data_IF_655844666621
#
_entry.id   IF_655844666621
#
_cell.length_a   1.000
_cell.length_b   1.000
_cell.length_c   1.000
_cell.angle_alpha   90.00
_cell.angle_beta   90.00
_cell.angle_gamma   90.00
#
_symmetry.space_group_name_H-M   'P 1'
#
loop_
_entity.id
_entity.type
_entity.pdbx_description
1 polymer ?
#
# COMPACT_ATOMS: atom_id res chain seq x y z
N UNK A 1 4.57 -31.49 -15.68
CA UNK A 1 5.90 -30.34 -15.39
C UNK A 1 5.13 -29.97 -13.96
N UNK A 2 5.96 -29.71 -12.70
CA UNK A 2 5.56 -28.70 -11.70
C UNK A 2 5.59 -27.32 -11.74
N UNK A 3 5.24 -26.07 -12.33
CA UNK A 3 5.17 -24.94 -12.28
C UNK A 3 4.84 -24.06 -11.11
N UNK A 4 4.22 -24.57 -10.29
CA UNK A 4 3.64 -23.45 -9.19
C UNK A 4 4.41 -23.89 -8.08
N UNK A 5 4.22 -23.33 -6.83
CA UNK A 5 4.50 -23.70 -5.70
C UNK A 5 3.34 -24.73 -4.92
N UNK A 6 2.15 -24.27 -5.22
CA UNK A 6 1.45 -24.99 -4.91
C UNK A 6 0.85 -26.55 -5.46
N UNK A 7 1.35 -26.42 -6.76
CA UNK A 7 1.60 -27.83 -7.28
C UNK A 7 2.90 -28.73 -6.54
N UNK A 8 4.17 -27.99 -6.13
CA UNK A 8 5.33 -28.45 -5.71
C UNK A 8 4.63 -29.23 -4.30
N UNK A 9 3.91 -28.36 -3.53
CA UNK A 9 3.55 -28.64 -2.17
C UNK A 9 2.78 -30.33 -1.96
N UNK A 10 2.05 -30.00 -3.12
CA UNK A 10 0.99 -31.30 -3.53
C UNK A 10 1.34 -32.30 -3.44
N UNK A 11 3.14 -32.57 -4.46
CA UNK A 11 3.52 -33.47 -4.90
C UNK A 11 4.69 -33.62 -3.50
N UNK A 12 4.99 -33.24 -2.94
CA UNK A 12 6.30 -33.26 -1.93
C UNK A 12 5.66 -34.83 -1.14
N UNK A 13 4.84 -34.94 -0.76
CA UNK A 13 4.29 -36.33 -0.12
C UNK A 13 4.61 -37.41 -0.94
N UNK A 14 4.63 -37.18 -1.96
CA UNK A 14 4.22 -38.73 -3.01
C UNK A 14 5.70 -38.90 -3.23
N UNK A 15 6.78 -37.55 -3.67
CA UNK A 15 7.79 -37.50 -3.46
C UNK A 15 8.95 -38.15 -2.81
N UNK A 16 8.58 -37.77 -1.48
CA UNK A 16 9.70 -38.56 -0.62
C UNK A 16 9.45 -39.32 -0.17
N UNK A 17 8.19 -40.27 -0.77
CA UNK A 17 7.89 -41.67 -0.53
C UNK A 17 9.07 -42.28 -1.43
N UNK A 18 8.83 -42.00 -2.75
CA UNK A 18 9.50 -42.99 -3.92
C UNK A 18 11.00 -42.48 -3.70
N UNK A 19 11.29 -41.17 -3.31
CA UNK A 19 13.01 -40.82 -3.37
C UNK A 19 13.25 -41.87 -1.98
N UNK A 20 12.44 -41.85 -1.04
CA UNK A 20 13.41 -42.53 0.16
C UNK A 20 13.61 -44.24 -0.32
N UNK A 21 12.34 -44.45 -0.99
CA UNK A 21 12.64 -46.25 -1.36
C UNK A 21 13.74 -46.09 -2.17
N UNK A 22 14.54 -45.40 -2.93
CA UNK A 22 15.69 -45.23 -4.18
C UNK A 22 17.40 -45.06 -2.98
N UNK A 23 16.71 -44.01 -2.04
CA UNK A 23 17.69 -43.68 -1.84
C UNK A 23 17.74 -43.44 0.36
N UNK A 24 16.79 -44.11 0.87
CA UNK A 24 16.95 -43.87 2.09
C UNK A 24 17.73 -44.85 2.84
N UNK A 25 19.05 -45.18 3.71
CA UNK A 25 19.96 -45.58 4.18
C UNK A 25 19.22 -45.72 5.78
N UNK A 26 19.30 -46.62 5.99
CA UNK A 26 19.69 -47.19 7.73
C UNK A 26 20.10 -46.85 8.56
N UNK A 27 19.49 -45.95 9.44
CA UNK A 27 20.87 -44.81 10.25
C UNK A 27 21.33 -45.82 11.79
N UNK A 28 22.75 -45.62 11.24
CA UNK A 28 23.55 -46.12 12.00
C UNK A 28 23.66 -46.66 13.31
N UNK A 29 22.39 -46.00 13.98
CA UNK A 29 22.15 -46.14 15.49
C UNK A 29 20.43 -45.74 15.53
N UNK A 30 19.77 -46.41 16.04
CA UNK A 30 18.63 -46.36 16.63
C UNK A 30 18.10 -45.47 17.60
N UNK A 31 19.06 -44.67 17.80
CA UNK A 31 18.85 -43.60 19.00
C UNK A 31 18.35 -42.43 18.53
N UNK A 32 17.23 -41.80 19.20
CA UNK A 32 16.71 -40.62 18.98
C UNK A 32 17.37 -39.33 19.18
N UNK A 33 18.71 -38.76 18.10
CA UNK A 33 19.51 -37.63 18.32
C UNK A 33 19.03 -36.92 18.38
N UNK A 34 17.84 -36.16 18.12
CA UNK A 34 16.90 -35.37 17.49
C UNK A 34 16.52 -34.36 18.54
N UNK A 35 17.01 -32.72 18.55
CA UNK A 35 17.09 -31.89 19.76
C UNK A 35 15.39 -31.73 20.40
N UNK A 36 14.63 -31.94 21.30
CA UNK A 36 13.32 -31.47 21.78
C UNK A 36 13.69 -29.82 21.48
N UNK A 37 11.74 -29.24 20.79
CA UNK A 37 11.45 -28.41 20.88
C UNK A 37 11.02 -28.09 22.32
N UNK A 38 11.75 -27.13 22.77
CA UNK A 38 11.13 -26.23 24.05
C UNK A 38 10.48 -25.06 24.01
N UNK A 39 9.96 -24.54 22.95
CA UNK A 39 9.95 -23.12 22.91
C UNK A 39 8.40 -24.12 22.59
N UNK A 40 7.42 -23.07 22.80
CA UNK A 40 6.09 -22.74 23.05
C UNK A 40 5.74 -22.43 21.39
N UNK A 41 4.65 -22.96 21.10
CA UNK A 41 4.05 -22.79 19.60
C UNK A 41 3.79 -21.08 19.14
N UNK A 42 4.03 -19.96 20.16
CA UNK A 42 3.82 -18.54 20.31
C UNK A 42 5.48 -18.44 19.63
N UNK A 43 6.52 -18.80 20.59
CA UNK A 43 8.16 -18.72 20.18
C UNK A 43 8.49 -18.70 18.58
N UNK A 44 8.23 -20.08 18.73
CA UNK A 44 8.50 -20.21 17.04
C UNK A 44 7.85 -19.71 16.27
N UNK A 45 6.37 -19.24 16.15
CA UNK A 45 5.87 -18.44 15.51
C UNK A 45 6.68 -17.15 15.44
N UNK A 46 6.97 -16.69 16.39
CA UNK A 46 7.84 -15.43 16.57
C UNK A 46 9.31 -15.51 16.25
N UNK A 47 10.11 -16.55 15.61
CA UNK A 47 11.01 -17.11 15.53
C UNK A 47 11.35 -17.40 14.24
N UNK A 48 9.89 -18.00 13.41
CA UNK A 48 10.14 -18.36 12.38
C UNK A 48 9.38 -16.65 11.65
N UNK A 49 8.95 -15.84 11.80
CA UNK A 49 8.46 -14.55 11.10
C UNK A 49 9.09 -13.91 10.35
N UNK A 50 8.68 -13.24 9.46
CA UNK A 50 9.68 -12.00 8.83
C UNK A 50 9.67 -11.02 10.39
N UNK A 51 11.34 -10.55 10.10
CA UNK A 51 11.86 -9.86 11.17
C UNK A 51 12.00 -8.23 10.29
N UNK A 52 11.23 -7.47 10.72
CA UNK A 52 11.57 -5.81 10.23
C UNK A 52 11.98 -4.83 11.19
N UNK A 53 13.66 -3.92 11.19
CA UNK A 53 13.71 -3.41 12.22
C UNK A 53 12.95 -2.18 11.75
N UNK A 54 12.04 -1.07 12.74
CA UNK A 54 11.87 -0.02 12.27
C UNK A 54 12.20 1.11 13.62
N UNK A 55 12.12 2.43 13.95
CA UNK A 55 12.94 3.40 14.54
C UNK A 55 11.45 3.79 15.17
N UNK A 56 11.07 3.82 16.44
CA UNK A 56 10.12 4.98 16.78
C UNK A 56 10.31 6.07 16.74
N UNK A 57 8.58 6.86 16.51
CA UNK A 57 9.09 8.05 16.45
C UNK A 57 8.65 8.78 17.83
N UNK A 58 8.70 10.25 17.91
CA UNK A 58 8.88 10.87 19.11
C UNK A 58 7.45 10.83 19.83
N UNK A 59 6.41 10.76 18.60
CA UNK A 59 5.22 10.07 19.06
C UNK A 59 4.61 8.83 19.48
N UNK A 60 5.99 7.98 19.21
CA UNK A 60 5.68 6.29 19.38
C UNK A 60 5.14 5.32 18.63
N UNK A 61 4.94 6.28 17.45
CA UNK A 61 4.50 5.55 16.23
C UNK A 61 5.53 5.00 15.28
N UNK A 62 5.31 3.85 14.80
CA UNK A 62 5.71 3.53 13.48
C UNK A 62 4.80 2.84 12.33
N UNK A 63 5.34 2.87 11.14
CA UNK A 63 4.71 2.44 10.15
C UNK A 63 5.64 0.94 9.63
N UNK A 64 4.40 0.27 9.17
CA UNK A 64 4.76 -0.87 8.62
C UNK A 64 3.70 -1.64 7.72
N UNK A 65 3.88 -1.93 6.38
CA UNK A 65 3.07 -1.88 5.27
C UNK A 65 2.15 -1.13 5.14
N UNK A 66 2.11 0.34 4.74
CA UNK A 66 1.27 1.12 5.03
C UNK A 66 0.07 1.11 6.08
N UNK A 67 0.45 0.84 7.39
CA UNK A 67 -0.15 0.50 8.76
C UNK A 67 0.99 1.27 9.64
N UNK A 68 0.13 2.75 10.12
CA UNK A 68 0.76 2.97 11.25
C UNK A 68 0.53 2.57 12.88
N UNK A 69 1.19 1.71 13.18
CA UNK A 69 1.08 1.02 14.91
C UNK A 69 1.54 2.83 16.03
N UNK A 70 0.57 2.51 16.83
CA UNK A 70 0.47 3.33 17.98
C UNK A 70 0.89 2.66 19.21
N UNK A 71 2.07 2.90 19.70
CA UNK A 71 2.13 1.92 20.98
C UNK A 71 1.57 2.01 22.27
N UNK A 72 0.63 1.68 22.71
CA UNK A 72 -0.22 1.80 23.27
C UNK A 72 0.66 2.01 24.87
N UNK A 73 0.35 2.64 25.98
CA UNK A 73 1.70 2.99 27.37
C UNK A 73 0.76 3.69 28.62
N UNK A 74 0.83 2.68 29.67
CA UNK A 74 0.14 2.95 30.86
C UNK A 74 1.14 3.23 31.67
N UNK A 75 1.19 4.54 32.31
CA UNK A 75 2.16 4.61 33.88
C UNK A 75 3.16 5.83 33.82
N UNK A 76 4.05 6.47 34.34
CA UNK A 76 5.11 6.91 34.48
C UNK A 76 6.18 6.79 34.14
N UNK A 77 6.72 6.87 33.17
CA UNK A 77 8.34 6.10 32.83
C UNK A 77 8.55 6.74 31.44
N UNK A 78 10.08 6.42 31.34
CA UNK A 78 10.88 6.82 30.31
C UNK A 78 10.46 6.05 29.15
N UNK A 79 9.96 6.63 27.98
CA UNK A 79 9.50 6.52 27.21
C UNK A 79 10.85 5.86 25.84
N UNK A 80 10.36 4.70 25.16
CA UNK A 80 11.16 3.91 24.14
C UNK A 80 11.74 5.23 22.64
N UNK A 81 11.54 6.71 23.12
CA UNK A 81 11.44 7.52 21.94
C UNK A 81 12.71 7.15 21.19
N UNK A 82 12.87 6.96 20.09
CA UNK A 82 13.85 6.92 19.14
C UNK A 82 14.22 5.34 18.88
N UNK A 83 13.96 4.74 19.55
CA UNK A 83 14.25 3.08 19.83
C UNK A 83 14.31 2.43 18.69
N UNK A 84 15.12 1.48 18.26
CA UNK A 84 14.37 0.18 17.59
C UNK A 84 13.90 -0.92 18.06
N UNK A 85 12.94 -1.23 17.32
CA UNK A 85 12.00 -1.70 17.77
C UNK A 85 11.87 -2.89 16.16
N UNK A 86 11.90 -4.32 16.92
CA UNK A 86 11.68 -5.47 15.85
C UNK A 86 10.09 -5.82 15.52
N UNK A 87 9.59 -5.05 14.39
CA UNK A 87 8.53 -5.02 13.76
C UNK A 87 7.94 -7.38 13.57
N UNK A 88 7.40 -7.86 13.70
CA UNK A 88 7.85 -9.56 13.14
C UNK A 88 6.17 -9.72 12.59
N UNK A 89 5.83 -9.81 11.51
CA UNK A 89 4.93 -10.52 11.13
C UNK A 89 5.21 -12.02 10.91
N UNK A 90 4.11 -12.24 11.84
CA UNK A 90 3.69 -13.83 11.53
C UNK A 90 3.59 -14.33 10.12
N UNK A 91 3.36 -15.94 9.67
CA UNK A 91 2.61 -16.51 8.81
C UNK A 91 1.48 -16.27 8.39
N UNK A 92 0.88 -15.60 9.57
CA UNK A 92 -0.62 -15.36 8.79
C UNK A 92 -1.06 -13.75 8.73
N UNK A 93 -0.07 -13.13 8.50
CA UNK A 93 0.07 -11.54 8.99
C UNK A 93 -0.17 -10.99 9.85
N UNK A 94 -0.57 -11.30 11.12
CA UNK A 94 -0.52 -10.97 12.47
C UNK A 94 1.01 -10.21 12.24
N UNK A 95 0.66 -9.21 13.13
CA UNK A 95 2.21 -8.00 13.63
C UNK A 95 2.11 -8.22 14.45
N UNK A 96 3.38 -8.32 15.40
CA UNK A 96 4.45 -8.79 16.85
C UNK A 96 5.21 -7.06 16.85
N UNK A 97 4.79 -6.46 18.59
CA UNK A 97 6.51 -5.42 17.92
C UNK A 97 6.90 -5.79 19.10
N UNK A 98 7.79 -6.28 19.00
CA UNK A 98 9.22 -6.66 20.22
C UNK A 98 10.09 -5.31 20.27
N UNK A 99 10.66 -4.82 21.97
CA UNK A 99 11.21 -4.06 22.01
C UNK A 99 12.20 -4.74 23.38
N UNK A 100 13.30 -5.26 23.19
CA UNK A 100 14.22 -6.06 24.10
C UNK A 100 13.94 -6.88 24.43
N UNK A 101 13.45 -7.82 23.14
CA UNK A 101 12.60 -9.22 23.16
C UNK A 101 11.22 -9.23 24.32
N UNK A 102 10.76 -8.37 24.69
CA UNK A 102 9.20 -8.27 25.29
C UNK A 102 7.95 -7.23 24.15
N UNK A 103 7.02 -8.26 24.02
CA UNK A 103 6.16 -7.30 23.91
C UNK A 103 5.74 -6.50 23.90
N UNK A 104 5.50 -5.11 22.35
CA UNK A 104 4.88 -3.90 23.33
C UNK A 104 3.18 -3.92 23.13
N UNK A 105 2.16 -3.38 23.83
CA UNK A 105 0.89 -2.99 23.58
C UNK A 105 0.58 -2.26 22.58
N UNK A 106 0.07 -2.27 21.36
CA UNK A 106 0.25 -0.91 20.35
C UNK A 106 -1.77 -1.14 19.32
N UNK A 107 -2.08 -0.43 19.64
CA UNK A 107 -3.28 0.48 18.80
C UNK A 107 -3.10 0.33 17.67
N UNK A 108 -3.80 -0.23 16.28
CA UNK A 108 -3.49 0.32 14.69
C UNK A 108 -4.15 1.65 14.36
N UNK A 109 -3.60 2.04 13.79
CA UNK A 109 -4.23 3.50 13.42
C UNK A 109 -4.47 3.66 11.95
N UNK A 110 -5.10 3.09 10.97
CA UNK A 110 -5.43 3.05 9.46
C UNK A 110 -5.84 4.70 9.41
N UNK A 111 -4.43 5.47 8.95
CA UNK A 111 -4.72 6.51 7.90
C UNK A 111 -5.41 6.11 6.61
N UNK A 112 -6.38 6.93 6.65
CA UNK A 112 -7.01 6.53 5.35
C UNK A 112 -5.92 6.38 4.31
N UNK A 113 -6.86 5.48 2.97
CA UNK A 113 -5.97 5.17 1.88
C UNK A 113 -4.65 5.64 1.30
N UNK A 114 -3.37 5.04 1.44
CA UNK A 114 -2.15 5.91 0.77
C UNK A 114 -2.13 6.71 -0.35
N UNK A 115 -1.15 7.11 -0.85
CA UNK A 115 -1.74 6.95 -2.42
C UNK A 115 -1.65 6.25 -3.30
N UNK A 116 -2.42 6.68 -4.12
CA UNK A 116 -2.94 5.50 -5.26
C UNK A 116 -2.09 5.50 -5.81
N UNK A 117 -1.93 3.85 -6.29
CA UNK A 117 -0.57 3.38 -6.47
C UNK A 117 -0.28 4.11 -8.11
N UNK A 118 1.25 4.46 -8.24
CA UNK A 118 1.97 5.64 -9.28
C UNK A 118 1.50 5.20 -10.47
N UNK A 119 0.50 5.61 -11.36
CA UNK A 119 0.15 4.99 -12.74
C UNK A 119 1.44 4.47 -12.91
N UNK A 120 1.82 3.44 -14.15
CA UNK A 120 2.64 3.15 -15.14
C UNK A 120 2.32 4.20 -16.19
N UNK A 121 3.56 4.34 -16.83
CA UNK A 121 3.38 5.99 -17.67
C UNK A 121 2.61 4.90 -18.82
N UNK A 122 1.95 3.96 -19.30
CA UNK A 122 1.27 3.26 -20.09
C UNK A 122 0.04 3.54 -19.73
N UNK A 123 -0.36 3.56 -18.51
CA UNK A 123 -1.95 3.90 -17.41
C UNK A 123 -2.03 5.28 -17.96
N UNK A 124 -1.08 6.25 -17.37
CA UNK A 124 -1.13 7.68 -18.07
C UNK A 124 -1.83 7.77 -19.22
N UNK A 125 -0.91 7.69 -20.09
CA UNK A 125 -1.09 7.81 -21.03
C UNK A 125 -2.67 7.73 -22.04
N UNK A 126 -3.10 6.22 -21.48
CA UNK A 126 -4.21 6.29 -22.03
C UNK A 126 -5.60 7.06 -21.78
N UNK A 127 -5.17 7.50 -20.21
CA UNK A 127 -6.41 8.58 -20.00
C UNK A 127 -6.11 9.72 -20.15
N UNK A 128 -5.01 10.19 -20.35
CA UNK A 128 -4.73 11.78 -21.51
C UNK A 128 -5.44 11.46 -22.61
N UNK A 129 -4.98 10.73 -23.42
CA UNK A 129 -5.94 10.12 -25.11
C UNK A 129 -7.62 10.48 -25.20
N UNK A 130 -7.62 9.61 -23.86
CA UNK A 130 -9.20 9.50 -23.59
C UNK A 130 -9.88 10.74 -22.96
N UNK A 131 -8.80 11.51 -22.31
CA UNK A 131 -9.43 12.88 -22.20
C UNK A 131 -9.32 14.01 -22.82
N UNK A 132 -8.09 14.35 -24.08
CA UNK A 132 -8.42 14.74 -25.15
C UNK A 132 -9.30 14.29 -26.49
N UNK A 133 -9.54 13.13 -26.40
CA UNK A 133 -10.95 12.58 -27.13
C UNK A 133 -12.30 13.24 -26.68
N UNK A 134 -12.53 13.36 -25.05
CA UNK A 134 -13.39 13.62 -24.40
C UNK A 134 -13.81 15.32 -24.85
N UNK A 135 -12.66 16.05 -24.86
CA UNK A 135 -12.19 17.54 -24.75
C UNK A 135 -12.73 17.78 -26.22
N UNK A 136 -12.27 16.86 -27.53
CA UNK A 136 -12.86 17.54 -29.06
C UNK A 136 -13.94 17.00 -29.30
N UNK A 137 -14.89 16.02 -28.62
CA UNK A 137 -15.88 15.65 -29.25
C UNK A 137 -16.73 16.55 -28.52
N UNK A 138 -16.71 17.93 -27.34
CA UNK A 138 -17.23 18.81 -27.01
C UNK A 138 -17.15 20.42 -27.52
N UNK A 139 -18.47 20.56 -27.93
CA UNK A 139 -18.53 21.96 -28.04
C UNK A 139 -18.26 22.94 -27.37
N UNK A 140 -17.43 23.93 -28.27
CA UNK A 140 -16.98 25.44 -27.77
C UNK A 140 -17.82 25.78 -26.70
N UNK A 141 -17.36 26.26 -25.18
CA UNK A 141 -18.20 26.16 -24.35
C UNK A 141 -18.76 27.70 -24.72
N UNK A 142 -20.12 27.73 -24.94
CA UNK A 142 -20.77 29.19 -25.54
C UNK A 142 -20.81 29.98 -24.24
N UNK A 143 -20.19 31.46 -24.12
CA UNK A 143 -20.60 32.07 -22.61
C UNK A 143 -22.00 32.46 -22.54
N UNK A 144 -22.52 32.55 -21.29
CA UNK A 144 -23.51 32.54 -20.88
C UNK A 144 -24.25 33.99 -21.70
N UNK A 145 -25.40 34.25 -21.95
CA UNK A 145 -26.29 35.51 -22.24
C UNK A 145 -25.96 36.57 -21.84
N UNK A 146 -25.90 36.41 -20.45
CA UNK A 146 -25.08 38.47 -20.15
C UNK A 146 -23.63 38.22 -19.75
N UNK A 147 -22.58 37.80 -20.90
CA UNK A 147 -21.17 37.98 -20.70
C UNK A 147 -21.01 38.97 -21.32
N UNK A 148 -19.87 40.27 -20.42
CA UNK A 148 -20.11 41.95 -21.05
C UNK A 148 -19.45 41.87 -22.41
N UNK A 149 -18.72 41.07 -23.10
CA UNK A 149 -18.03 40.70 -24.20
C UNK A 149 -19.26 40.77 -25.07
N UNK A 150 -20.57 40.51 -25.11
CA UNK A 150 -21.35 39.89 -25.84
C UNK A 150 -22.78 41.44 -25.72
N UNK A 151 -22.05 41.60 -24.63
CA UNK A 151 -23.08 43.00 -24.46
C UNK A 151 -22.19 44.26 -24.92
N UNK A 152 -21.12 44.16 -24.89
CA UNK A 152 -20.05 45.43 -25.87
C UNK A 152 -20.60 45.06 -27.37
N UNK A 153 -20.27 44.10 -27.87
CA UNK A 153 -20.82 44.39 -29.25
C UNK A 153 -22.67 44.62 -29.35
N UNK A 154 -22.99 44.31 -28.94
CA UNK A 154 -24.60 45.06 -29.00
C UNK A 154 -24.43 46.82 -29.05
N UNK A 155 -23.68 46.98 -28.06
CA UNK A 155 -23.90 48.24 -27.76
C UNK A 155 -22.83 49.30 -28.74
N UNK A 156 -21.46 48.61 -29.59
CA UNK A 156 -21.15 48.90 -30.74
C UNK A 156 -21.74 48.60 -31.75
N UNK A 157 -22.80 47.85 -32.00
CA UNK A 157 -23.44 47.79 -33.22
C UNK A 157 -24.50 49.39 -33.36
N UNK A 158 -25.46 49.37 -31.76
CA UNK A 158 -26.08 50.23 -31.64
C UNK A 158 -25.23 52.14 -32.33
N UNK A 159 -23.96 51.83 -31.73
CA UNK A 159 -23.43 53.17 -31.57
C UNK A 159 -22.98 54.05 -33.43
N UNK A 160 -23.20 52.60 -34.01
CA UNK A 160 -22.28 52.65 -35.32
C UNK A 160 -23.89 53.22 -36.21
N UNK A 161 -24.85 52.38 -35.68
CA UNK A 161 -26.41 52.76 -36.34
C UNK A 161 -27.06 54.05 -36.22
N UNK A 162 -26.52 55.27 -34.85
CA UNK A 162 -27.00 56.14 -34.95
C UNK A 162 -25.72 57.41 -35.43
N UNK A 163 -24.38 56.78 -36.00
CA UNK A 163 -23.72 57.70 -36.52
C UNK A 163 -24.08 57.83 -37.82
N UNK A 164 -24.53 56.88 -38.25
CA UNK A 164 -24.70 56.67 -39.78
C UNK A 164 -26.73 57.82 -39.95
N UNK A 165 -27.04 58.39 -39.35
CA UNK A 165 -28.24 59.21 -39.16
C UNK A 165 -28.12 60.13 -39.40
N UNK A 166 -26.68 61.20 -38.53
CA UNK A 166 -26.18 62.09 -38.12
C UNK A 166 -25.13 62.49 -39.76
N UNK A 167 -24.83 62.11 -40.90
CA UNK A 167 -24.23 62.65 -41.65
C UNK A 167 -25.15 62.76 -43.09
N UNK A 168 -26.43 63.39 -42.84
CA UNK A 168 -27.00 63.42 -43.90
C UNK A 168 -28.68 64.03 -43.39
N UNK A 169 -27.84 65.82 -43.45
CA UNK A 169 -28.85 67.15 -43.05
C UNK A 169 -27.36 68.39 -43.37
#
# INVERSE_FOLDING_TARGET
GIDSMEAGNVFLPEFKIDYNQRFALAPTSDEDAHRPVVHTAQELALVLCEHSVRTLSKNLTLQYRNTLYQLEHHGPGYHPRGAKVTVCELLNGQVVLLYRKRQLPYTIYRKAEGPRRVEDEKTLNNRVDAALLRQSTKPPPRPSPNHPWRQASAVASARVAALAQSSVS
#
